data_IF_907645835143
#
_entry.id   IF_907645835143
#
_cell.length_a   1.000
_cell.length_b   1.000
_cell.length_c   1.000
_cell.angle_alpha   90.00
_cell.angle_beta   90.00
_cell.angle_gamma   90.00
#
_symmetry.space_group_name_H-M   'P 1'
#
loop_
_entity.id
_entity.type
_entity.pdbx_description
1 polymer ?
#
# COMPACT_ATOMS: atom_id res chain seq x y z
N UNK A 1 2.65 12.49 -8.43
CA UNK A 1 1.48 11.83 -8.49
C UNK A 1 1.47 10.58 -7.32
N UNK A 2 0.45 10.40 -6.94
CA UNK A 2 0.27 9.13 -6.03
C UNK A 2 -0.42 8.42 -6.60
N UNK A 3 -0.28 6.84 -6.27
CA UNK A 3 -0.87 5.71 -6.66
C UNK A 3 -1.73 5.67 -5.74
N UNK A 4 -3.02 5.29 -5.51
CA UNK A 4 -3.74 4.58 -4.28
C UNK A 4 -4.08 3.26 -4.61
N UNK A 5 -3.75 2.28 -4.11
CA UNK A 5 -3.47 0.40 -4.28
C UNK A 5 -4.25 -0.13 -3.41
N UNK A 6 -5.11 -0.95 -4.00
CA UNK A 6 -5.30 -2.26 -2.95
C UNK A 6 -4.83 -3.18 -3.13
N UNK A 7 -3.55 -3.85 -2.33
CA UNK A 7 -3.08 -4.89 -1.95
C UNK A 7 -3.29 -5.92 -1.37
N UNK A 8 -4.24 -7.20 -2.05
CA UNK A 8 -4.49 -8.22 -1.61
C UNK A 8 -3.48 -9.02 -1.16
N UNK A 9 -3.09 -9.35 -0.19
CA UNK A 9 -1.91 -10.84 0.31
C UNK A 9 -2.26 -12.00 0.50
N UNK A 10 -1.56 -13.20 0.68
CA UNK A 10 -1.50 -14.69 0.07
C UNK A 10 -2.38 -15.00 1.47
N UNK A 11 -2.81 -14.25 2.36
CA UNK A 11 -3.75 -14.78 3.77
C UNK A 11 -4.92 -13.98 3.85
N UNK A 12 -5.45 -13.54 2.29
CA UNK A 12 -6.81 -12.75 1.65
C UNK A 12 -6.99 -11.28 2.51
N UNK A 13 -6.11 -11.13 3.42
CA UNK A 13 -6.51 -9.58 3.96
C UNK A 13 -5.95 -8.77 3.09
N UNK A 14 -6.46 -7.32 2.86
CA UNK A 14 -6.56 -6.45 2.16
C UNK A 14 -5.72 -5.11 2.40
N UNK A 15 -4.81 -4.85 1.80
CA UNK A 15 -3.81 -3.39 2.82
C UNK A 15 -4.20 -2.58 1.25
N UNK A 16 -4.44 -1.49 1.87
CA UNK A 16 -4.56 0.06 1.49
C UNK A 16 -2.94 0.89 1.28
N UNK A 17 -2.46 1.19 0.06
CA UNK A 17 -1.07 1.57 -0.21
C UNK A 17 -1.31 2.80 -0.67
N UNK A 18 -0.35 4.30 -0.56
CA UNK A 18 -0.20 5.12 -1.23
C UNK A 18 0.58 5.84 -1.68
N UNK A 19 1.24 4.93 -2.77
CA UNK A 19 2.49 5.13 -3.46
C UNK A 19 2.98 6.48 -4.08
N UNK A 20 4.01 6.96 -3.75
CA UNK A 20 4.40 8.44 -4.57
C UNK A 20 5.29 7.78 -5.52
N UNK A 21 4.92 8.39 -6.79
CA UNK A 21 5.76 8.07 -7.87
C UNK A 21 6.86 9.54 -8.22
N UNK A 22 7.46 9.39 -9.55
CA UNK A 22 8.05 10.09 -10.00
C UNK A 22 7.14 10.27 -11.40
N UNK A 23 6.38 11.77 -11.90
CA UNK A 23 5.65 11.28 -13.42
C UNK A 23 6.78 11.71 -14.06
N UNK A 24 7.63 12.48 -14.38
CA UNK A 24 8.76 12.14 -15.20
C UNK A 24 9.24 11.02 -15.47
N UNK A 25 9.08 10.10 -14.95
CA UNK A 25 9.82 8.83 -14.92
C UNK A 25 8.99 7.42 -16.30
N UNK A 26 9.21 7.33 -17.29
CA UNK A 26 8.22 6.79 -18.00
C UNK A 26 8.63 5.20 -17.56
N UNK A 27 8.81 4.50 -17.29
CA UNK A 27 8.72 3.16 -16.62
C UNK A 27 7.70 2.65 -15.62
N UNK A 28 7.43 3.96 -14.90
CA UNK A 28 6.02 3.41 -13.94
C UNK A 28 5.29 3.16 -14.10
N UNK A 29 4.98 1.89 -14.44
CA UNK A 29 3.75 0.71 -14.92
C UNK A 29 2.93 -0.07 -14.00
N UNK A 30 2.09 -0.35 -13.61
CA UNK A 30 1.32 -1.31 -12.65
C UNK A 30 -0.11 -1.55 -13.56
N UNK A 31 0.07 -3.35 -13.72
CA UNK A 31 -0.90 -4.05 -14.12
C UNK A 31 -1.92 -4.82 -12.86
N UNK A 32 -3.20 -4.86 -13.03
CA UNK A 32 -3.65 -5.31 -12.26
C UNK A 32 -3.18 -7.01 -11.73
N UNK A 33 -2.95 -7.62 -10.09
CA UNK A 33 -2.89 -8.34 -10.53
C UNK A 33 -1.15 -8.87 -10.50
N UNK A 34 -0.29 -7.40 -10.52
CA UNK A 34 0.94 -8.10 -10.56
C UNK A 34 1.50 -8.17 -8.91
N UNK A 35 2.53 -8.91 -8.60
CA UNK A 35 3.49 -9.24 -7.35
C UNK A 35 4.15 -8.36 -7.28
N UNK A 36 4.02 -7.95 -6.06
CA UNK A 36 4.53 -6.67 -5.58
C UNK A 36 5.49 -7.57 -4.11
N UNK A 37 6.79 -6.98 -3.86
CA UNK A 37 7.55 -7.26 -2.75
C UNK A 37 6.64 -6.13 -1.31
N UNK A 38 6.25 -6.17 -0.27
CA UNK A 38 5.90 -5.38 0.88
C UNK A 38 7.26 -5.94 2.13
N UNK A 39 7.26 -4.67 2.76
CA UNK A 39 8.60 -5.03 3.95
C UNK A 39 7.91 -3.91 4.45
N UNK A 40 7.89 -4.43 6.08
CA UNK A 40 7.68 -3.29 7.05
C UNK A 40 9.03 -2.53 7.75
N UNK A 41 8.87 -0.85 7.60
CA UNK A 41 9.51 -0.51 8.45
C UNK A 41 9.65 -0.29 10.33
N UNK A 42 9.93 -1.62 10.54
CA UNK A 42 10.35 -1.42 12.45
C UNK A 42 9.95 0.04 13.02
N UNK A 43 8.87 -0.35 13.93
CA UNK A 43 8.62 1.44 14.46
C UNK A 43 7.71 2.47 13.82
N UNK A 44 7.72 2.01 12.61
CA UNK A 44 6.36 2.61 11.98
C UNK A 44 5.30 2.44 12.13
N UNK A 45 4.47 1.14 13.03
CA UNK A 45 3.24 0.92 12.99
C UNK A 45 2.79 2.23 14.09
N UNK A 46 1.40 2.58 13.61
CA UNK A 46 0.52 2.67 14.03
C UNK A 46 -0.23 2.01 14.72
N UNK A 47 -0.72 1.52 15.99
CA UNK A 47 -1.86 1.01 16.51
C UNK A 47 -2.96 1.98 16.88
N UNK A 48 -4.05 1.68 16.07
CA UNK A 48 -5.08 2.54 16.49
C UNK A 48 -6.07 1.61 17.04
N UNK A 49 -6.31 2.24 18.00
CA UNK A 49 -7.78 1.59 19.36
C UNK A 49 -8.99 1.13 18.38
N UNK A 50 -9.72 0.27 18.25
CA UNK A 50 -10.99 -0.32 17.85
C UNK A 50 -12.02 0.47 17.83
N UNK A 51 -11.95 1.66 18.72
CA UNK A 51 -12.75 2.62 19.17
C UNK A 51 -12.37 3.88 18.17
N UNK A 52 -13.40 3.99 17.13
CA UNK A 52 -13.68 5.26 16.54
C UNK A 52 -15.11 5.83 17.26
N UNK A 53 -14.95 6.67 18.12
CA UNK A 53 -15.89 7.29 18.64
C UNK A 53 -16.66 8.31 17.52
N UNK A 54 -17.72 7.87 17.22
CA UNK A 54 -18.91 8.45 16.57
C UNK A 54 -18.77 10.22 17.03
#
# INVERSE_FOLDING_TARGET
MTLDSVIQLDSGMRVMVSEFFNEDDPDVDHSLGQKVAITWVESWEVVLNDKQEA
#
